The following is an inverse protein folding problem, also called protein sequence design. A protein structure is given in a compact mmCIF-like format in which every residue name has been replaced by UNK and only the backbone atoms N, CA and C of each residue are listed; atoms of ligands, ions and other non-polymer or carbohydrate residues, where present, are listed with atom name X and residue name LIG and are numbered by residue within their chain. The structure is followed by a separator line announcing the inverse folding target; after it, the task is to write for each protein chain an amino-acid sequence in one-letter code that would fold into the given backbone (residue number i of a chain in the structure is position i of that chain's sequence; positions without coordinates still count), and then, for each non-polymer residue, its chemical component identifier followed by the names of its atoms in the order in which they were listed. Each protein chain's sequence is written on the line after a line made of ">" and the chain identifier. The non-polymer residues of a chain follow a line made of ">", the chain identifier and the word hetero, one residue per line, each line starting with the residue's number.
data_IF_044794731001
#
_entry.id   IF_044794731001
#
_cell.length_a   1.000
_cell.length_b   1.000
_cell.length_c   1.000
_cell.angle_alpha   90.00
_cell.angle_beta   90.00
_cell.angle_gamma   90.00
#
_symmetry.space_group_name_H-M   'P 1'
#
loop_
_entity.id
_entity.type
_entity.pdbx_description
1 polymer ?
#
# COMPACT_ATOMS: atom_id res chain seq x y z
N UNK A 1 -16.47 11.58 24.55
CA UNK A 1 -14.93 12.59 23.77
C UNK A 1 -14.45 11.75 22.95
N UNK A 2 -14.41 10.42 23.09
CA UNK A 2 -13.86 9.42 21.64
C UNK A 2 -14.78 9.39 20.58
N UNK A 3 -16.26 9.27 20.74
CA UNK A 3 -17.24 9.10 19.44
C UNK A 3 -17.23 11.11 18.68
N UNK A 4 -16.15 11.55 19.61
CA UNK A 4 -16.81 13.23 18.45
C UNK A 4 -15.20 13.52 17.81
N UNK A 5 -14.39 12.82 18.20
CA UNK A 5 -12.73 12.42 17.18
C UNK A 5 -13.44 12.23 15.88
N UNK A 6 -13.03 13.31 15.07
CA UNK A 6 -12.57 13.12 13.45
C UNK A 6 -12.53 11.65 12.47
N UNK A 7 -11.40 11.03 13.15
CA UNK A 7 -10.77 9.76 12.50
C UNK A 7 -11.53 8.57 13.15
N UNK A 8 -11.98 8.84 14.50
CA UNK A 8 -12.79 7.80 14.84
C UNK A 8 -14.60 7.73 14.15
N UNK A 9 -14.88 8.79 13.64
CA UNK A 9 -16.15 8.68 12.94
C UNK A 9 -15.54 8.27 11.43
N UNK A 10 -14.76 9.05 10.65
CA UNK A 10 -13.69 8.25 9.24
C UNK A 10 -13.37 6.83 9.42
N UNK A 11 -12.95 6.51 10.60
CA UNK A 11 -12.91 5.22 10.87
C UNK A 11 -13.94 4.09 10.68
N UNK A 12 -15.16 4.54 11.04
CA UNK A 12 -16.54 3.61 11.77
C UNK A 12 -17.24 3.52 9.93
N UNK A 13 -17.79 5.11 9.80
CA UNK A 13 -17.95 5.20 8.20
C UNK A 13 -16.93 4.30 7.25
N UNK A 14 -16.45 4.53 7.38
CA UNK A 14 -15.36 3.77 5.95
C UNK A 14 -15.36 2.29 6.46
N UNK A 15 -15.27 1.47 8.15
CA UNK A 15 -15.55 0.09 8.09
C UNK A 15 -16.98 -0.18 7.97
N UNK A 16 -18.22 0.71 7.97
CA UNK A 16 -19.15 0.28 7.65
C UNK A 16 -19.80 0.23 6.27
N UNK A 17 -19.14 0.84 5.22
CA UNK A 17 -19.07 0.41 3.88
C UNK A 17 -18.75 -0.08 3.39
N UNK A 18 -17.15 -0.59 3.63
CA UNK A 18 -16.41 -1.43 2.77
C UNK A 18 -16.03 -2.43 3.55
N UNK A 19 -16.01 -2.78 4.88
CA UNK A 19 -15.47 -3.79 5.15
C UNK A 19 -16.92 -4.97 5.40
N UNK A 20 -16.93 -6.18 4.59
CA UNK A 20 -17.59 -7.30 4.57
C UNK A 20 -17.33 -8.75 5.20
N UNK A 21 -18.16 -9.36 5.78
CA UNK A 21 -18.27 -10.42 6.51
C UNK A 21 -18.99 -11.73 5.73
N UNK A 22 -17.92 -12.23 5.62
CA UNK A 22 -18.53 -13.95 4.99
C UNK A 22 -18.06 -15.30 5.98
N UNK A 23 -18.52 -16.32 5.96
CA UNK A 23 -18.24 -17.48 6.12
C UNK A 23 -16.52 -17.82 6.71
N UNK A 24 -16.01 -17.41 5.72
CA UNK A 24 -14.39 -17.46 5.43
C UNK A 24 -13.63 -16.23 5.92
N UNK A 25 -14.31 -15.47 6.71
CA UNK A 25 -14.06 -14.38 7.29
C UNK A 25 -14.23 -12.92 7.25
N UNK A 26 -12.86 -12.21 7.16
CA UNK A 26 -13.94 -10.36 6.65
C UNK A 26 -12.88 -10.29 5.40
N UNK A 27 -13.41 -9.54 4.86
CA UNK A 27 -12.66 -8.67 3.49
C UNK A 27 -12.90 -7.71 3.76
N UNK A 28 -11.89 -6.19 2.87
CA UNK A 28 -12.51 -5.09 2.52
C UNK A 28 -13.08 -5.24 0.91
N UNK A 29 -14.35 -4.55 0.80
CA UNK A 29 -15.01 -4.52 -0.82
C UNK A 29 -14.21 -3.57 -1.76
N UNK A 30 -13.20 -4.26 -2.51
CA UNK A 30 -12.43 -3.14 -3.89
C UNK A 30 -13.26 -2.78 -4.56
N UNK A 31 -14.57 -3.03 -5.08
CA UNK A 31 -15.75 -2.74 -6.38
C UNK A 31 -16.33 -1.69 -5.10
N UNK A 32 -16.29 -0.59 -6.41
CA UNK A 32 -17.30 0.21 -6.29
C UNK A 32 -18.55 0.55 -7.03
N UNK A 33 -19.21 -1.14 -7.80
CA UNK A 33 -19.67 -1.23 -8.87
C UNK A 33 -21.07 -1.91 -8.05
N UNK A 34 -22.16 -1.45 -7.97
CA UNK A 34 -23.34 -1.23 -6.94
C UNK A 34 -23.96 -3.09 -7.28
N UNK A 35 -23.85 -3.40 -6.02
CA UNK A 35 -23.95 -4.89 -5.95
C UNK A 35 -23.21 -6.13 -6.33
N UNK A 36 -22.08 -5.41 -6.78
CA UNK A 36 -20.86 -6.51 -6.91
C UNK A 36 -20.12 -6.17 -5.83
N UNK A 37 -19.38 -6.99 -5.44
CA UNK A 37 -18.54 -7.53 -4.03
C UNK A 37 -17.28 -8.39 -4.38
N UNK A 38 -16.08 -7.28 -4.51
CA UNK A 38 -14.22 -8.05 -4.95
C UNK A 38 -13.45 -8.14 -3.47
N UNK A 39 -12.93 -9.15 -3.07
CA UNK A 39 -11.89 -8.65 -2.56
C UNK A 39 -10.49 -8.53 -3.13
N UNK A 40 -9.88 -7.78 -3.46
CA UNK A 40 -8.01 -7.94 -3.66
C UNK A 40 -7.00 -8.17 -2.45
N UNK A 41 -5.98 -8.78 -2.95
CA UNK A 41 -5.48 -9.08 -1.70
C UNK A 41 -4.85 -7.47 -1.28
N UNK A 42 -4.52 -6.58 -2.60
CA UNK A 42 -4.27 -5.31 -1.65
C UNK A 42 -5.36 -4.96 -0.92
N UNK A 43 -6.93 -4.82 -1.12
CA UNK A 43 -7.50 -4.17 -0.55
C UNK A 43 -7.82 -4.86 1.19
N UNK A 44 -7.50 -6.41 1.16
CA UNK A 44 -7.14 -7.24 2.44
C UNK A 44 -6.19 -6.63 3.05
N UNK A 45 -4.72 -6.26 2.46
CA UNK A 45 -4.06 -5.58 3.29
C UNK A 45 -3.82 -4.26 3.51
N UNK A 46 -4.93 -3.53 3.20
CA UNK A 46 -5.35 -2.53 3.73
C UNK A 46 -6.03 -2.28 5.09
N UNK A 47 -6.98 -3.32 5.00
CA UNK A 47 -7.99 -3.98 5.53
C UNK A 47 -7.49 -4.15 7.44
N UNK A 48 -6.30 -4.86 6.98
CA UNK A 48 -5.28 -5.40 8.05
C UNK A 48 -4.66 -4.26 8.43
N UNK A 49 -4.22 -3.78 7.79
CA UNK A 49 -3.18 -2.23 8.49
C UNK A 49 -4.04 -1.04 9.49
N UNK A 50 -5.10 -1.00 8.50
CA UNK A 50 -6.05 -0.04 9.22
C UNK A 50 -6.69 -0.38 10.62
N UNK A 51 -7.02 -1.77 10.66
CA UNK A 51 -7.27 -2.53 11.92
C UNK A 51 -6.51 -2.39 12.76
N UNK A 52 -4.91 -2.54 12.55
CA UNK A 52 -3.77 -2.30 13.27
C UNK A 52 -3.80 -1.11 14.04
N UNK A 53 -3.95 -0.24 12.77
CA UNK A 53 -3.57 1.62 13.26
C UNK A 53 -4.96 1.80 14.11
N UNK A 54 -5.91 1.42 13.96
CA UNK A 54 -7.27 1.67 15.07
C UNK A 54 -6.67 0.73 15.76
N UNK A 55 -6.42 -0.27 16.22
CA UNK A 55 -5.86 -0.90 17.12
C UNK A 55 -5.02 -0.06 18.63
N UNK A 56 -4.22 0.75 17.71
CA UNK A 56 -3.58 1.56 18.69
C UNK A 56 -4.21 2.68 19.40
N UNK A 57 -5.20 2.80 19.03
CA UNK A 57 -6.18 4.04 19.46
C UNK A 57 -7.24 3.31 20.10
N UNK A 58 -7.64 2.25 20.35
CA UNK A 58 -8.52 1.19 21.04
C UNK A 58 -9.63 1.39 20.05
N UNK A 59 -9.63 1.57 18.77
CA UNK A 59 -10.87 1.68 17.71
C UNK A 59 -11.16 0.09 17.49
N UNK A 60 -10.78 -0.50 17.51
CA UNK A 60 -10.38 -1.77 16.95
C UNK A 60 -9.81 -2.87 18.24
N UNK A 61 -10.11 -4.22 18.08
CA UNK A 61 -9.71 -5.45 18.88
C UNK A 61 -8.77 -6.25 18.06
N UNK A 62 -8.46 -6.94 18.95
CA UNK A 62 -7.73 -8.81 18.18
C UNK A 62 -8.68 -9.41 17.39
N UNK A 63 -9.88 -9.68 18.09
CA UNK A 63 -11.14 -10.30 17.59
C UNK A 63 -11.39 -9.77 16.04
N UNK A 64 -11.46 -8.28 15.92
CA UNK A 64 -11.51 -7.55 14.75
C UNK A 64 -10.16 -8.22 13.64
N UNK A 65 -9.35 -7.94 14.02
CA UNK A 65 -8.16 -8.58 13.52
C UNK A 65 -7.71 -9.59 12.92
N UNK A 66 -8.20 -10.37 14.05
CA UNK A 66 -8.64 -12.04 13.90
C UNK A 66 -9.36 -12.30 12.57
N UNK A 67 -10.59 -11.34 12.42
CA UNK A 67 -11.48 -11.87 11.07
C UNK A 67 -10.71 -12.09 9.27
N UNK A 68 -9.75 -10.38 9.49
CA UNK A 68 -9.43 -10.53 8.61
C UNK A 68 -8.14 -11.47 8.36
N UNK A 69 -7.44 -11.98 9.29
CA UNK A 69 -6.77 -13.19 8.96
C UNK A 69 -7.33 -14.28 8.49
N UNK A 70 -8.45 -14.46 9.28
CA UNK A 70 -9.33 -15.89 8.65
C UNK A 70 -9.57 -15.76 7.24
N UNK A 71 -10.34 -14.34 6.74
CA UNK A 71 -9.84 -13.87 5.28
C UNK A 71 -8.48 -14.57 4.59
N UNK A 72 -7.13 -14.13 4.97
CA UNK A 72 -6.32 -14.27 4.47
C UNK A 72 -5.84 -15.79 4.22
N UNK A 73 -6.07 -15.99 5.57
CA UNK A 73 -5.81 -17.77 5.37
C UNK A 73 -6.79 -18.51 4.36
N UNK A 74 -7.70 -18.46 4.05
CA UNK A 74 -8.87 -18.92 3.38
C UNK A 74 -8.61 -18.77 1.75
N UNK A 75 -7.61 -17.60 1.22
CA UNK A 75 -7.41 -16.99 0.35
C UNK A 75 -6.18 -17.29 0.16
N UNK A 76 -5.26 -18.29 1.07
CA UNK A 76 -3.64 -18.36 -0.15
C UNK A 76 -4.10 -19.30 -1.22
N UNK A 77 -3.01 -19.09 -2.11
CA UNK A 77 -3.08 -19.18 -3.55
C UNK A 77 -2.72 -20.85 -3.22
N UNK A 78 -1.98 -21.70 -2.57
CA UNK A 78 -2.21 -22.99 -1.85
C UNK A 78 -1.40 -23.71 -0.81
N UNK A 79 -1.43 -24.73 0.04
CA UNK A 79 -1.09 -24.63 1.10
C UNK A 79 1.02 -24.68 0.97
N UNK A 80 1.18 -24.56 -0.21
CA UNK A 80 2.51 -24.36 -0.49
C UNK A 80 3.05 -22.96 -0.85
N UNK A 81 1.78 -22.22 -0.80
CA UNK A 81 2.33 -21.19 -1.53
C UNK A 81 1.28 -20.42 -1.18
N UNK A 82 1.55 -19.53 0.54
CA UNK A 82 0.78 -18.81 1.43
C UNK A 82 0.62 -17.48 0.82
N UNK A 83 1.50 -16.62 -0.22
CA UNK A 83 0.59 -15.47 -1.12
C UNK A 83 -0.67 -16.03 -1.28
N UNK A 84 -1.15 -14.62 -0.97
CA UNK A 84 -2.82 -14.62 -1.46
C UNK A 84 -3.30 -14.46 -2.78
N UNK A 85 -4.22 -15.06 -3.33
CA UNK A 85 -4.77 -14.86 -4.48
C UNK A 85 -5.31 -13.33 -4.93
N UNK A 86 -4.91 -12.68 -5.47
CA UNK A 86 -5.29 -11.13 -6.00
C UNK A 86 -6.20 -10.98 -5.97
N UNK A 87 -7.11 -12.15 -6.70
CA UNK A 87 -9.16 -11.59 -6.15
C UNK A 87 -9.46 -12.50 -6.26
N UNK A 88 -10.65 -11.72 -5.53
CA UNK A 88 -12.04 -13.02 -5.17
C UNK A 88 -13.36 -12.27 -5.63
N UNK A 89 -14.13 -13.02 -6.44
CA UNK A 89 -15.62 -12.39 -6.05
C UNK A 89 -16.60 -12.57 -5.37
N UNK A 90 -17.34 -12.01 -4.78
CA UNK A 90 -18.01 -12.22 -3.94
C UNK A 90 -20.18 -12.63 -5.25
N UNK A 91 -20.37 -14.12 -5.22
CA UNK A 91 -21.69 -14.15 -5.49
C UNK A 91 -22.43 -14.93 -4.44
N UNK A 92 -23.70 -14.16 -4.29
CA UNK A 92 -24.26 -14.74 -3.16
C UNK A 92 -23.39 -14.49 -1.15
N UNK A 93 -23.15 -15.51 -0.93
CA UNK A 93 -22.76 -15.33 0.36
C UNK A 93 -21.46 -16.53 0.03
N UNK A 94 -21.35 -16.85 -1.28
CA UNK A 94 -19.53 -17.26 -1.40
C UNK A 94 -18.71 -16.78 -2.01
N UNK A 95 -17.21 -17.02 -1.79
CA UNK A 95 -16.80 -16.24 -2.34
C UNK A 95 -15.70 -17.33 -3.19
N UNK A 96 -15.48 -17.08 -4.35
CA UNK A 96 -15.38 -17.55 -5.48
C UNK A 96 -13.51 -16.91 -6.10
N UNK A 97 -12.38 -17.14 -5.62
CA UNK A 97 -11.12 -17.45 -6.81
C UNK A 97 -11.44 -17.75 -8.21
N UNK A 98 -11.50 -17.49 -9.39
CA UNK A 98 -11.06 -17.74 -10.53
C UNK A 98 -9.72 -18.14 -10.60
N UNK A 99 -9.79 -19.42 -11.69
CA UNK A 99 -7.79 -19.46 -12.04
C UNK A 99 -7.28 -18.87 -11.71
N UNK A 100 -7.70 -17.89 -13.39
CA UNK A 100 -6.94 -16.92 -13.51
C UNK A 100 -6.43 -15.86 -12.70
N UNK A 101 -6.92 -15.81 -12.01
CA UNK A 101 -7.21 -15.09 -10.58
C UNK A 101 -6.02 -15.41 -8.93
N UNK A 102 -5.85 -16.64 -9.51
CA UNK A 102 -5.49 -17.57 -8.23
C UNK A 102 -3.40 -17.69 -8.42
N UNK A 103 -3.52 -16.22 -8.36
CA UNK A 103 -1.54 -15.62 -8.63
C UNK A 103 -2.01 -14.39 -7.73
N UNK A 104 -0.48 -14.16 -7.06
CA UNK A 104 -0.72 -12.80 -6.11
C UNK A 104 -0.25 -11.70 -6.99
N UNK A 105 -0.53 -10.51 -5.69
CA UNK A 105 0.07 -9.27 -5.71
C UNK A 105 0.75 -8.54 -4.99
N UNK A 106 2.18 -8.20 -5.61
CA UNK A 106 3.13 -8.48 -4.12
C UNK A 106 2.99 -7.25 -3.09
N UNK A 107 2.09 -5.83 -3.70
CA UNK A 107 2.02 -4.77 -2.66
C UNK A 107 0.80 -5.61 -1.52
N UNK A 108 -0.02 -6.79 -1.97
CA UNK A 108 -1.40 -7.55 -1.15
C UNK A 108 -0.65 -8.01 0.26
N UNK A 109 0.66 -9.24 -0.18
CA UNK A 109 1.14 -9.55 0.57
C UNK A 109 2.22 -8.73 1.44
N UNK A 110 2.98 -7.70 1.19
CA UNK A 110 3.64 -7.17 1.64
C UNK A 110 2.74 -6.44 3.07
N UNK A 111 1.58 -6.23 2.91
CA UNK A 111 0.61 -5.04 3.51
C UNK A 111 0.42 -5.94 4.48
N UNK A 112 -0.61 -7.45 3.73
CA UNK A 112 -0.48 -8.60 5.24
C UNK A 112 0.23 -8.75 5.46
N UNK A 113 1.84 -9.13 5.32
CA UNK A 113 2.68 -9.98 6.06
C UNK A 113 3.24 -8.22 7.46
N UNK A 114 3.52 -7.26 6.78
CA UNK A 114 3.49 -6.37 7.72
C UNK A 114 2.22 -5.92 9.28
N UNK A 115 1.15 -5.71 8.73
CA UNK A 115 0.42 -5.59 9.46
C UNK A 115 0.04 -6.83 10.73
N UNK A 116 0.27 -8.60 10.17
CA UNK A 116 0.67 -9.28 10.82
C UNK A 116 1.75 -9.11 11.96
N UNK A 117 3.16 -8.52 11.61
CA UNK A 117 3.81 -8.04 12.88
C UNK A 117 3.82 -7.42 13.14
N UNK A 118 2.96 -6.09 12.96
CA UNK A 118 2.39 -5.21 14.30
C UNK A 118 1.23 -5.95 14.96
N UNK A 119 0.61 -6.74 14.60
CA UNK A 119 -0.17 -7.64 15.61
C UNK A 119 0.82 -8.41 16.64
N UNK A 120 1.74 -9.21 16.24
CA UNK A 120 2.83 -10.02 17.13
C UNK A 120 3.51 -8.81 17.76
N UNK A 121 3.72 -7.43 17.60
CA UNK A 121 4.25 -6.60 18.54
C UNK A 121 3.24 -6.23 19.41
N UNK A 122 1.82 -6.11 19.19
CA UNK A 122 0.79 -5.43 19.95
C UNK A 122 0.49 -6.48 20.81
N UNK A 123 -0.01 -7.76 20.26
CA UNK A 123 -0.62 -8.57 21.11
C UNK A 123 0.15 -10.14 21.04
N UNK A 124 1.34 -10.05 20.92
CA UNK A 124 2.20 -11.61 21.16
C UNK A 124 1.46 -12.34 19.99
N UNK A 125 2.22 -13.58 19.85
CA UNK A 125 1.79 -14.71 19.18
C UNK A 125 1.82 -15.91 20.16
N UNK A 126 0.74 -15.63 21.01
CA UNK A 126 0.12 -16.41 22.30
C UNK A 126 -1.29 -16.85 22.06
N UNK A 127 -1.97 -15.92 21.50
CA UNK A 127 -3.67 -16.17 20.69
C UNK A 127 -3.86 -17.51 19.93
N UNK A 128 -5.13 -17.51 19.59
CA UNK A 128 -5.48 -18.47 18.59
C UNK A 128 -4.46 -18.50 17.29
N UNK A 129 -4.20 -17.40 16.65
CA UNK A 129 -3.35 -17.32 15.64
C UNK A 129 -1.57 -17.20 15.85
N UNK A 130 -0.41 -17.37 15.53
CA UNK A 130 0.48 -16.88 15.71
C UNK A 130 0.84 -16.00 14.52
N UNK A 131 1.21 -14.94 14.74
CA UNK A 131 0.62 -14.00 13.76
C UNK A 131 2.73 -13.80 13.05
N UNK A 132 3.63 -13.68 14.17
CA UNK A 132 4.79 -13.91 13.76
C UNK A 132 5.26 -15.15 12.81
N UNK A 133 4.59 -16.20 12.86
CA UNK A 133 4.73 -17.55 11.81
C UNK A 133 4.14 -17.07 10.97
N UNK A 134 2.74 -16.41 10.35
CA UNK A 134 1.70 -15.83 9.58
C UNK A 134 2.82 -14.99 8.66
N UNK A 135 3.59 -13.97 9.27
CA UNK A 135 4.09 -13.09 8.65
C UNK A 135 5.32 -13.75 8.05
N UNK A 136 6.14 -14.48 8.76
CA UNK A 136 7.19 -14.89 8.09
C UNK A 136 6.98 -16.26 7.33
N UNK A 137 6.18 -16.95 6.82
CA UNK A 137 5.56 -17.79 5.65
C UNK A 137 5.38 -16.83 4.39
N UNK A 138 4.71 -15.80 4.80
CA UNK A 138 4.42 -14.40 3.57
C UNK A 138 5.83 -14.10 3.00
N UNK A 139 6.80 -13.53 3.99
CA UNK A 139 7.63 -12.84 3.64
C UNK A 139 8.71 -14.13 3.28
N UNK A 140 8.84 -15.32 3.72
CA UNK A 140 9.83 -16.39 2.71
C UNK A 140 9.24 -16.87 1.27
N UNK A 141 8.00 -16.75 1.51
CA UNK A 141 7.28 -17.02 -0.33
C UNK A 141 7.52 -15.64 -0.77
N UNK A 142 7.28 -14.65 -0.72
CA UNK A 142 7.71 -13.35 -1.56
C UNK A 142 9.32 -13.59 -2.35
N UNK A 143 10.10 -14.18 -1.04
CA UNK A 143 11.56 -14.27 -1.52
C UNK A 143 11.24 -15.18 -2.75
N UNK A 144 10.81 -16.46 -2.29
CA UNK A 144 10.77 -18.02 -3.43
C UNK A 144 9.45 -17.61 -4.26
N UNK A 145 8.60 -16.94 -4.79
CA UNK A 145 7.83 -16.40 -5.87
C UNK A 145 8.40 -15.39 -6.48
N UNK A 146 8.32 -14.53 -5.84
CA UNK A 146 8.53 -12.45 -6.24
C UNK A 146 9.73 -12.18 -6.42
N UNK A 147 10.87 -12.50 -5.90
CA UNK A 147 12.37 -11.71 -5.86
C UNK A 147 12.87 -12.49 -7.01
N UNK A 148 13.01 -11.34 -7.66
CA UNK A 148 14.26 -11.25 -8.89
C UNK A 148 15.59 -11.16 -8.50
N UNK A 149 16.30 -12.02 -8.79
CA UNK A 149 17.97 -12.74 -8.63
C UNK A 149 19.04 -11.43 -9.63
N UNK A 150 18.05 -11.18 -10.93
CA UNK A 150 19.23 -10.57 -11.49
C UNK A 150 18.73 -8.69 -11.62
N UNK A 151 17.97 -8.11 -10.92
CA UNK A 151 17.41 -6.83 -10.47
C UNK A 151 17.31 -6.74 -8.90
N UNK A 152 17.88 -7.46 -8.29
CA UNK A 152 17.37 -7.54 -6.87
C UNK A 152 16.37 -7.12 -5.75
N UNK A 153 14.96 -7.34 -6.58
CA UNK A 153 13.64 -6.15 -6.80
C UNK A 153 12.67 -7.60 -6.44
N UNK A 154 11.37 -7.43 -5.78
CA UNK A 154 10.19 -7.49 -6.21
C UNK A 154 9.76 -7.58 -7.89
N UNK A 155 9.26 -8.55 -7.85
CA UNK A 155 8.14 -8.39 -9.24
C UNK A 155 6.65 -8.08 -8.82
N UNK A 156 6.29 -7.78 -9.71
CA UNK A 156 4.65 -7.11 -8.89
C UNK A 156 3.81 -8.41 -8.77
N UNK A 157 4.15 -9.42 -9.32
CA UNK A 157 3.54 -10.68 -8.71
C UNK A 157 4.35 -11.86 -9.09
N UNK A 158 4.13 -12.91 -8.53
CA UNK A 158 5.10 -14.33 -9.04
C UNK A 158 4.10 -15.12 -10.41
N UNK A 159 3.22 -14.27 -10.90
CA UNK A 159 3.32 -14.75 -12.28
C UNK A 159 4.02 -13.85 -13.24
N UNK A 160 4.66 -12.64 -13.23
CA UNK A 160 5.73 -12.26 -13.72
C UNK A 160 6.80 -12.57 -13.86
N UNK A 161 7.54 -13.94 -12.77
CA UNK A 161 8.65 -14.62 -13.32
C UNK A 161 8.72 -15.26 -14.16
N UNK A 162 9.72 -15.48 -15.42
CA UNK A 162 9.93 -15.95 -16.36
C UNK A 162 9.16 -14.94 -17.48
N UNK A 163 8.29 -14.46 -17.64
CA UNK A 163 7.74 -13.90 -18.43
C UNK A 163 8.63 -12.66 -19.18
N UNK A 164 8.95 -12.61 -20.30
CA UNK A 164 9.61 -11.53 -21.18
C UNK A 164 9.09 -10.28 -20.63
N UNK A 165 7.86 -9.83 -20.75
CA UNK A 165 7.01 -8.61 -20.73
C UNK A 165 7.10 -7.77 -18.88
N UNK A 166 6.82 -9.07 -18.53
CA UNK A 166 6.77 -8.82 -17.20
C UNK A 166 7.73 -8.79 -15.88
N UNK A 167 8.97 -9.73 -16.44
CA UNK A 167 9.89 -9.92 -15.17
C UNK A 167 10.82 -8.72 -14.45
N UNK A 168 10.94 -7.76 -15.30
CA UNK A 168 11.78 -6.67 -15.35
C UNK A 168 10.54 -5.12 -14.67
N UNK A 169 9.24 -5.92 -14.41
CA UNK A 169 8.53 -4.79 -14.02
C UNK A 169 7.94 -4.33 -12.98
N UNK A 170 8.50 -2.99 -12.50
CA UNK A 170 8.68 -2.62 -11.07
C UNK A 170 7.70 -1.70 -11.26
N UNK A 171 6.65 -2.18 -10.17
CA UNK A 171 5.49 -0.78 -9.90
C UNK A 171 5.89 -0.36 -8.60
N UNK A 172 6.54 0.96 -9.24
CA UNK A 172 7.11 1.84 -7.80
C UNK A 172 6.37 2.06 -6.20
N UNK A 173 5.56 2.40 -6.36
CA UNK A 173 4.64 1.79 -4.87
C UNK A 173 5.06 0.63 -4.33
N UNK A 174 5.13 -0.16 -4.79
CA UNK A 174 5.90 -1.39 -4.11
C UNK A 174 7.39 -1.58 -3.66
N UNK A 175 8.07 -0.47 -3.94
CA UNK A 175 9.38 -0.15 -3.42
C UNK A 175 9.11 0.53 -1.98
N UNK A 176 8.71 -0.10 -0.88
CA UNK A 176 8.68 -0.06 0.42
C UNK A 176 10.11 -0.34 1.49
N UNK A 177 10.77 0.34 1.16
CA UNK A 177 12.14 0.24 1.99
C UNK A 177 11.90 -0.48 3.64
N UNK A 178 10.76 0.69 3.90
CA UNK A 178 10.49 0.45 5.37
C UNK A 178 10.46 -1.13 5.91
N UNK A 179 9.33 -1.36 4.53
CA UNK A 179 8.96 -3.26 4.95
C UNK A 179 10.29 -3.81 4.84
N UNK A 180 10.76 -3.92 4.10
CA UNK A 180 12.47 -4.35 3.41
C UNK A 180 13.12 -4.70 4.76
N UNK A 181 13.52 -3.27 5.32
CA UNK A 181 14.36 -3.71 6.88
C UNK A 181 13.49 -4.47 7.41
N UNK A 182 12.47 -4.07 8.17
CA UNK A 182 11.55 -5.13 9.03
C UNK A 182 12.01 -6.81 8.47
N UNK A 183 11.52 -6.63 7.18
CA UNK A 183 11.44 -8.53 6.53
C UNK A 183 12.71 -9.11 6.77
N UNK A 184 13.50 -7.91 6.93
CA UNK A 184 15.29 -8.37 6.94
C UNK A 184 15.36 -9.40 8.44
N UNK A 185 14.77 -7.97 9.34
CA UNK A 185 15.07 -8.18 10.72
C UNK A 185 14.44 -9.34 11.55
N UNK A 186 13.40 -9.96 10.55
CA UNK A 186 12.66 -10.57 10.91
C UNK A 186 13.27 -11.86 10.72
N UNK A 187 14.10 -12.63 9.37
CA UNK A 187 14.58 -13.70 8.82
C UNK A 187 15.76 -13.70 8.88
N UNK A 188 16.45 -12.66 8.88
CA UNK A 188 18.30 -12.62 8.35
C UNK A 188 18.63 -12.73 7.03
N UNK A 189 17.50 -12.73 5.97
CA UNK A 189 17.20 -12.76 4.41
C UNK A 189 18.43 -11.92 3.94
N UNK A 190 19.54 -11.97 3.55
CA UNK A 190 20.15 -10.81 2.45
C UNK A 190 19.28 -10.51 1.43
N UNK A 191 18.64 -10.87 0.90
CA UNK A 191 18.16 -10.44 -0.71
C UNK A 191 17.18 -9.64 0.06
N UNK A 192 16.33 -9.37 1.53
CA UNK A 192 15.42 -8.11 2.11
C UNK A 192 16.81 -7.29 1.65
N UNK A 193 17.65 -6.88 2.23
CA UNK A 193 18.98 -6.02 2.89
C UNK A 193 19.29 -5.76 0.97
N UNK A 194 19.58 -6.33 -0.05
CA UNK A 194 19.32 -5.88 -0.92
C UNK A 194 18.50 -5.37 -1.82
N UNK A 195 17.43 -5.82 -1.70
CA UNK A 195 16.16 -5.03 -2.17
C UNK A 195 15.95 -3.72 -1.51
N UNK A 196 16.31 -3.55 -0.43
CA UNK A 196 15.97 -2.46 0.80
C UNK A 196 17.23 -1.61 -0.10
N UNK A 197 18.27 -1.78 -0.16
CA UNK A 197 18.96 -1.05 -0.90
C UNK A 197 18.56 -0.41 -2.72
N UNK A 198 18.40 -1.22 -3.32
CA UNK A 198 18.50 -1.09 -4.54
C UNK A 198 17.19 -0.40 -4.65
N UNK A 199 15.88 -0.73 -3.98
CA UNK A 199 14.64 0.23 -3.63
C UNK A 199 15.19 1.84 -3.76
N UNK A 200 15.83 2.28 -2.36
CA UNK A 200 16.10 3.74 -2.07
C UNK A 200 17.21 4.16 -3.27
N UNK A 201 18.03 3.32 -4.25
CA UNK A 201 18.75 3.77 -5.04
C UNK A 201 17.69 4.01 -6.47
N UNK A 202 16.74 3.01 -6.71
CA UNK A 202 16.05 3.54 -8.00
C UNK A 202 14.84 4.52 -7.84
N UNK A 203 14.38 5.12 -6.14
CA UNK A 203 13.57 6.05 -6.04
C UNK A 203 14.33 7.04 -6.17
N UNK A 204 15.31 7.53 -5.84
CA UNK A 204 16.64 8.62 -5.64
C UNK A 204 16.92 9.01 -7.28
N UNK A 205 16.65 7.54 -8.32
CA UNK A 205 17.36 7.92 -9.47
C UNK A 205 15.89 8.50 -10.21
N UNK A 206 15.02 8.37 -10.07
CA UNK A 206 13.47 8.46 -10.42
C UNK A 206 13.50 9.83 -10.29
N UNK A 207 13.20 9.95 -8.75
CA UNK A 207 13.13 11.55 -8.43
C UNK A 207 14.04 12.51 -8.82
N UNK A 208 15.28 12.20 -9.30
CA UNK A 208 16.75 12.96 -10.02
C UNK A 208 16.18 13.10 -11.25
N UNK A 209 15.49 12.30 -11.94
CA UNK A 209 15.14 12.43 -13.06
C UNK A 209 13.97 14.07 -13.71
N UNK A 210 13.58 14.41 -12.79
CA UNK A 210 12.39 15.13 -13.24
C UNK A 210 12.56 16.61 -12.15
N UNK A 211 12.40 17.54 -12.15
CA UNK A 211 12.18 18.95 -11.14
C UNK A 211 11.03 18.76 -10.20
N UNK A 212 9.96 18.04 -10.28
CA UNK A 212 8.68 17.55 -9.21
C UNK A 212 9.06 16.35 -8.27
N UNK A 213 10.00 15.74 -8.14
CA UNK A 213 10.80 14.96 -7.25
C UNK A 213 9.52 13.26 -7.98
N UNK A 214 8.63 13.62 -8.64
CA UNK A 214 7.76 12.73 -9.18
C UNK A 214 8.00 11.20 -9.85
N UNK A 215 7.24 10.32 -9.10
CA UNK A 215 7.92 9.01 -9.62
C UNK A 215 6.57 8.61 -10.83
N UNK A 216 7.42 7.73 -11.63
CA UNK A 216 5.88 7.30 -12.20
C UNK A 216 5.15 5.82 -11.63
N UNK A 217 4.06 5.54 -12.40
CA UNK A 217 3.18 4.58 -12.36
C UNK A 217 4.49 2.86 -12.20
N UNK A 218 4.73 2.53 -13.16
CA UNK A 218 5.50 1.51 -13.80
C UNK A 218 7.08 1.79 -14.29
N UNK A 219 7.84 1.43 -14.13
CA UNK A 219 9.15 0.95 -14.87
C UNK A 219 9.88 -0.19 -14.83
N UNK A 220 10.55 -0.29 -15.74
CA UNK A 220 11.35 -1.47 -16.40
C UNK A 220 12.94 -1.31 -15.38
N UNK A 221 13.22 -2.42 -14.96
CA UNK A 221 14.57 -2.19 -14.05
C UNK A 221 15.14 -3.78 -14.78
N UNK A 222 16.24 -3.64 -15.19
CA UNK A 222 17.51 -4.41 -15.01
C UNK A 222 18.60 -4.17 -14.96
N UNK A 223 19.47 -4.82 -14.53
CA UNK A 223 20.53 -4.91 -13.22
C UNK A 223 21.29 -3.46 -12.88
N UNK A 224 21.35 -2.42 -14.17
CA UNK A 224 21.88 -0.92 -13.51
C UNK A 224 21.38 0.04 -14.36
N UNK A 225 20.32 -0.78 -15.27
CA UNK A 225 19.27 0.14 -16.28
C UNK A 225 18.06 0.48 -15.70
N UNK A 226 17.13 1.86 -15.61
CA UNK A 226 15.90 2.18 -15.22
C UNK A 226 15.55 2.73 -16.59
N UNK A 227 14.44 2.16 -16.93
CA UNK A 227 13.69 2.24 -18.42
C UNK A 227 12.32 2.67 -18.67
N UNK A 228 11.96 4.21 -18.75
CA UNK A 228 10.73 4.41 -18.63
C UNK A 228 9.54 3.57 -19.59
N UNK A 229 8.65 2.90 -19.06
CA UNK A 229 7.30 2.39 -19.75
C UNK A 229 6.72 3.53 -20.50
N UNK A 230 6.35 3.31 -21.96
CA UNK A 230 5.44 3.67 -22.11
C UNK A 230 3.79 3.72 -22.36
N UNK A 231 2.81 4.72 -22.54
CA UNK A 231 1.67 4.73 -22.18
C UNK A 231 0.91 3.35 -22.64
N UNK A 232 -0.07 2.49 -22.01
CA UNK A 232 -1.37 1.29 -22.38
C UNK A 232 -0.06 0.70 -22.95
N UNK A 233 1.08 0.11 -21.88
CA UNK A 233 2.33 -0.66 -21.78
C UNK A 233 1.29 -2.11 -21.03
N UNK A 234 0.94 -2.36 -19.57
CA UNK A 234 0.77 -2.60 -18.88
C UNK A 234 -0.61 -2.92 -17.87
N UNK A 235 -0.88 -1.21 -17.59
CA UNK A 235 -2.41 -1.11 -17.04
C UNK A 235 -3.40 0.12 -17.76
N UNK A 236 -2.52 1.07 -18.48
CA UNK A 236 -3.47 2.53 -18.91
C UNK A 236 -2.25 2.79 -19.54
N UNK A 237 -2.97 4.49 -19.94
CA UNK A 237 -2.43 5.45 -20.78
C UNK A 237 -1.57 6.23 -19.69
N UNK A 238 -2.05 6.05 -18.96
CA UNK A 238 -0.55 6.74 -17.44
C UNK A 238 0.59 6.08 -16.57
N UNK A 239 0.57 4.79 -17.41
CA UNK A 239 1.90 3.94 -17.01
C UNK A 239 3.14 4.21 -16.84
N UNK A 240 3.40 5.66 -16.91
CA UNK A 240 4.40 6.44 -17.32
C UNK A 240 4.39 7.90 -16.47
N UNK A 241 3.19 8.29 -15.96
CA UNK A 241 2.44 9.31 -14.75
C UNK A 241 2.88 9.12 -13.77
N UNK A 242 2.92 9.49 -12.92
CA UNK A 242 2.63 9.55 -11.50
C UNK A 242 1.49 9.62 -10.95
N UNK A 243 0.75 8.53 -11.20
CA UNK A 243 -0.93 8.11 -11.71
C UNK A 243 -1.53 7.09 -10.14
N UNK A 244 -2.26 6.34 -10.35
CA UNK A 244 -3.20 5.72 -9.91
C UNK A 244 -2.22 4.62 -8.74
N UNK A 245 -1.16 3.95 -9.34
CA UNK A 245 0.01 3.19 -8.52
C UNK A 245 0.73 4.37 -7.67
N UNK A 246 1.78 4.96 -8.35
CA UNK A 246 2.37 5.61 -8.00
C UNK A 246 2.26 7.29 -7.06
N UNK A 247 1.14 6.80 -6.82
CA UNK A 247 -0.25 8.30 -5.83
C UNK A 247 0.46 7.69 -4.12
N UNK A 248 0.58 6.28 -4.11
CA UNK A 248 0.71 5.71 -2.55
C UNK A 248 2.45 5.79 -2.42
N UNK A 249 3.63 6.46 -3.14
CA UNK A 249 4.53 6.60 -3.04
C UNK A 249 5.09 7.28 -2.17
N UNK A 250 4.35 7.86 -2.01
CA UNK A 250 4.67 9.60 -0.64
C UNK A 250 4.48 8.59 1.05
N UNK A 251 2.85 8.08 0.33
CA UNK A 251 2.84 7.58 2.36
C UNK A 251 4.18 6.25 2.57
N UNK A 252 4.32 5.28 1.42
CA UNK A 252 5.02 4.42 1.70
C UNK A 252 6.51 5.14 2.24
N UNK A 253 6.90 5.97 2.14
CA UNK A 253 8.47 6.43 2.13
C UNK A 253 8.46 7.39 3.57
N UNK A 254 7.03 7.73 3.49
CA UNK A 254 6.58 8.37 5.12
C UNK A 254 6.88 7.48 6.13
N UNK A 255 6.06 6.22 6.01
CA UNK A 255 5.40 5.64 7.13
C UNK A 255 6.47 4.52 7.75
N UNK A 256 6.41 4.55 9.20
CA UNK A 256 7.43 3.58 9.69
C UNK A 256 8.48 3.88 9.41
N UNK A 257 9.35 5.21 9.36
CA UNK A 257 10.56 5.17 8.91
C UNK A 257 11.19 6.73 9.54
N UNK A 258 12.85 6.83 9.84
CA UNK A 258 13.12 7.82 9.86
C UNK A 258 14.21 7.72 9.26
N UNK A 259 14.49 7.07 7.56
CA UNK A 259 15.77 7.32 6.97
C UNK A 259 15.41 8.39 5.94
N UNK A 260 16.97 9.33 5.81
CA UNK A 260 17.28 10.82 5.32
C UNK A 260 17.04 11.04 3.56
N UNK A 261 17.52 9.57 3.63
CA UNK A 261 17.25 9.57 1.53
C UNK A 261 16.20 9.33 1.46
N UNK A 262 15.15 9.18 2.05
CA UNK A 262 13.44 8.61 1.47
C UNK A 262 12.46 10.15 2.24
N UNK A 263 13.51 10.74 3.35
CA UNK A 263 12.75 12.19 3.37
C UNK A 263 13.01 13.01 2.46
N UNK A 264 14.24 13.00 2.11
CA UNK A 264 14.91 13.35 0.70
C UNK A 264 13.96 13.60 -0.54
N UNK A 265 13.99 12.36 -0.49
CA UNK A 265 12.61 11.91 -2.32
C UNK A 265 11.11 12.59 -1.82
N UNK A 266 11.08 12.32 -0.81
CA UNK A 266 9.44 12.81 -0.26
C UNK A 266 9.05 14.16 -0.52
N UNK A 267 10.50 14.88 0.37
CA UNK A 267 10.82 16.30 0.20
C UNK A 267 10.51 17.18 -1.40
N UNK A 268 11.34 16.82 -2.14
CA UNK A 268 11.30 16.93 -3.32
C UNK A 268 10.05 16.88 -4.15
N UNK A 269 8.99 15.59 -3.80
CA UNK A 269 7.74 15.82 -4.19
C UNK A 269 6.91 16.76 -3.34
N UNK A 270 7.05 17.50 -2.02
CA UNK A 270 6.60 18.24 -0.96
C UNK A 270 6.80 19.78 -1.83
N UNK A 271 8.04 19.82 -1.87
CA UNK A 271 8.51 20.89 -2.85
C UNK A 271 7.48 21.12 -3.59
N UNK A 272 7.33 20.41 -4.62
CA UNK A 272 6.49 20.64 -5.85
C UNK A 272 4.72 20.68 -5.06
N UNK A 273 4.01 19.74 -4.55
CA UNK A 273 3.03 20.09 -4.06
C UNK A 273 2.58 21.34 -3.23
N UNK A 274 3.50 21.83 -2.59
CA UNK A 274 3.63 22.99 -1.76
C UNK A 274 3.35 24.18 -2.66
N UNK A 275 3.85 24.63 -3.47
CA UNK A 275 3.22 25.13 -5.03
C UNK A 275 2.09 25.34 -5.80
N UNK A 276 1.46 24.12 -5.61
CA UNK A 276 -0.40 23.71 -6.26
C UNK A 276 -1.24 24.52 -5.37
N UNK A 277 -2.62 24.73 -5.84
CA UNK A 277 -3.27 25.54 -5.19
C UNK A 277 -4.57 24.26 -4.91
N UNK A 278 -4.23 23.09 -5.39
CA UNK A 278 -4.62 21.87 -5.11
C UNK A 278 -4.40 21.14 -5.99
N UNK A 279 -4.27 19.88 -5.40
CA UNK A 279 -4.00 18.41 -5.11
C UNK A 279 -4.80 17.57 -6.89
N UNK A 280 -4.48 17.45 -7.92
CA UNK A 280 -5.48 16.63 -8.66
C UNK A 280 -5.18 15.34 -9.00
N UNK A 281 -5.74 14.42 -9.72
CA UNK A 281 -5.71 13.26 -10.02
C UNK A 281 -4.43 13.14 -11.11
N UNK A 282 -3.45 12.10 -11.24
CA UNK A 282 -3.02 11.97 -12.44
C UNK A 282 -1.83 13.27 -12.25
N UNK A 283 -0.53 13.50 -12.48
CA UNK A 283 0.91 14.34 -13.18
C UNK A 283 1.61 13.45 -13.96
N UNK A 284 1.80 14.45 -14.83
CA UNK A 284 2.84 14.48 -15.91
C UNK A 284 3.75 14.75 -14.70
N UNK A 285 5.14 13.90 -15.02
CA UNK A 285 6.06 13.76 -14.36
C UNK A 285 6.77 15.39 -14.45
N UNK A 286 6.73 16.33 -15.51
CA UNK A 286 6.90 17.54 -15.37
C UNK A 286 6.03 18.42 -14.61
N UNK A 287 4.94 18.01 -14.01
CA UNK A 287 4.05 18.65 -12.89
C UNK A 287 2.91 18.96 -13.73
N UNK A 288 2.72 18.97 -15.14
CA UNK A 288 1.04 19.18 -15.27
C UNK A 288 0.25 18.19 -15.10
N UNK A 289 -0.90 18.60 -14.65
CA UNK A 289 -1.87 17.92 -14.30
C UNK A 289 -2.46 17.39 -15.49
N UNK A 290 -2.89 16.02 -15.76
CA UNK A 290 -3.71 15.25 -16.80
C UNK A 290 -5.16 15.49 -16.76
N UNK A 291 -5.75 15.92 -15.40
CA UNK A 291 -7.06 16.45 -15.91
C UNK A 291 -7.19 17.46 -14.33
N UNK A 292 -8.77 18.18 -14.36
CA UNK A 292 -9.29 18.86 -13.35
C UNK A 292 -9.52 18.39 -11.96
N UNK A 293 -9.87 17.42 -11.82
CA UNK A 293 -10.29 16.81 -10.53
C UNK A 293 -9.74 16.46 -9.79
N UNK A 294 -10.01 16.49 -8.37
CA UNK A 294 -9.15 16.06 -7.27
C UNK A 294 -9.93 14.94 -6.36
N UNK A 295 -8.82 13.59 -6.22
CA UNK A 295 -8.98 12.50 -5.45
C UNK A 295 -8.19 12.54 -4.04
N UNK A 296 -9.22 11.90 -3.18
CA UNK A 296 -8.49 11.44 -1.84
C UNK A 296 -6.82 10.42 -1.91
N UNK A 297 -7.05 9.59 -3.08
CA UNK A 297 -6.13 8.89 -3.32
C UNK A 297 -4.66 9.58 -3.61
N UNK A 298 -4.84 10.80 -4.03
CA UNK A 298 -4.04 11.56 -4.61
C UNK A 298 -3.62 12.50 -3.29
N UNK A 299 -4.40 13.18 -2.57
CA UNK A 299 -4.36 13.68 -1.78
C UNK A 299 -3.92 12.97 -0.30
N UNK A 300 -4.64 12.31 0.59
CA UNK A 300 -4.08 11.45 1.51
C UNK A 300 -2.55 10.98 1.54
N UNK A 301 -2.39 10.14 0.42
CA UNK A 301 -0.85 9.97 0.65
C UNK A 301 0.38 11.34 0.91
N UNK A 302 -0.10 12.39 0.30
CA UNK A 302 0.77 13.76 0.29
C UNK A 302 0.69 14.01 1.72
N UNK A 303 -0.78 14.30 2.01
CA UNK A 303 -0.98 14.61 3.88
C UNK A 303 0.09 13.80 4.60
N UNK A 304 -0.08 12.40 4.51
CA UNK A 304 1.45 11.42 5.55
C UNK A 304 2.71 12.45 5.00
N UNK A 305 3.31 12.36 3.97
CA UNK A 305 4.61 12.59 3.71
C UNK A 305 4.44 14.24 4.42
N UNK A 306 3.52 14.96 4.20
CA UNK A 306 3.70 16.19 4.69
C UNK A 306 3.44 16.19 5.92
N UNK A 307 3.13 15.49 6.78
CA UNK A 307 3.24 15.33 8.30
C UNK A 307 4.24 14.76 8.85
N UNK A 308 4.69 13.68 7.95
CA UNK A 308 6.24 13.53 8.53
C UNK A 308 7.38 14.68 8.54
N UNK A 309 7.16 15.22 8.05
CA UNK A 309 8.13 16.56 7.67
C UNK A 309 7.23 18.33 7.98
N UNK A 310 6.61 17.62 9.04
CA UNK A 310 5.66 19.39 9.18
C UNK A 310 6.33 20.49 9.62
N UNK A 311 7.61 20.15 9.81
CA UNK A 311 8.75 21.78 10.80
C UNK A 311 8.72 22.17 9.70
N UNK A 312 9.13 21.72 8.39
CA UNK A 312 8.86 22.63 7.06
C UNK A 312 7.59 22.69 6.12
N UNK A 313 6.68 21.74 6.28
CA UNK A 313 6.16 21.97 5.48
C UNK A 313 4.86 22.04 6.40
N UNK A 314 4.64 23.73 7.05
CA UNK A 314 3.92 23.09 8.09
C UNK A 314 2.33 23.80 7.49
N UNK A 315 2.36 24.35 6.79
CA UNK A 315 0.62 25.03 6.37
C UNK A 315 0.35 24.14 5.04
N UNK A 316 0.86 23.54 4.32
CA UNK A 316 0.67 22.55 3.50
C UNK A 316 0.11 21.38 4.74
N UNK A 317 0.68 20.92 5.51
CA UNK A 317 0.54 19.81 6.22
C UNK A 317 -0.58 19.44 6.68
N UNK A 318 -1.64 21.31 7.52
CA UNK A 318 -2.22 21.41 8.47
C UNK A 318 -3.22 21.78 7.14
N UNK A 319 -3.42 21.65 6.25
CA UNK A 319 -4.34 22.00 5.06
C UNK A 319 -4.65 20.53 4.75
N UNK A 320 -4.28 20.03 4.45
CA UNK A 320 -4.22 18.07 4.22
C UNK A 320 -4.38 17.42 4.99
N UNK A 321 -4.16 17.42 6.47
CA UNK A 321 -4.80 17.09 7.56
C UNK A 321 -6.37 16.97 7.80
N UNK A 322 -6.87 18.82 7.71
CA UNK A 322 -7.78 19.21 7.54
C UNK A 322 -9.62 18.07 6.69
N UNK A 323 -8.35 18.25 5.68
CA UNK A 323 -8.95 17.62 4.39
C UNK A 323 -9.26 15.83 4.63
N UNK A 324 -8.06 15.35 5.31
CA UNK A 324 -8.19 13.93 5.61
C UNK A 324 -9.06 13.23 6.72
N UNK A 325 -8.94 14.51 7.95
CA UNK A 325 -9.76 14.26 8.66
C UNK A 325 -11.37 14.67 8.59
N UNK A 326 -11.57 15.19 7.66
CA UNK A 326 -13.47 15.39 7.17
C UNK A 326 -13.98 13.78 7.08
N UNK A 327 -15.07 13.67 7.82
CA UNK A 327 -15.43 12.35 8.03
C UNK A 327 -16.25 11.60 6.48
N UNK A 328 -16.28 12.93 5.84
CA UNK A 328 -17.53 12.56 4.65
C UNK A 328 -16.34 11.24 3.81
N UNK A 329 -16.95 10.54 3.52
CA UNK A 329 -16.60 9.43 2.58
C UNK A 329 -16.88 9.45 0.98
N UNK A 330 -16.22 9.54 -0.26
CA UNK A 330 -16.54 9.77 -1.74
C UNK A 330 -17.10 8.58 -2.31
N UNK A 331 -17.59 7.76 -1.75
CA UNK A 331 -17.91 6.39 -2.17
C UNK A 331 -16.94 5.56 -3.16
N UNK A 332 -16.15 6.17 -3.21
CA UNK A 332 -14.69 5.53 -3.81
C UNK A 332 -13.71 4.62 -3.02
N UNK A 333 -14.21 3.45 -2.90
CA UNK A 333 -13.33 2.22 -2.59
C UNK A 333 -11.65 3.14 -1.53
N UNK A 334 -10.74 3.21 -3.25
CA UNK A 334 -9.31 3.68 -3.32
C UNK A 334 -9.60 4.67 -2.51
N UNK A 335 -9.98 5.82 -3.12
CA UNK A 335 -9.87 6.97 -2.26
C UNK A 335 -10.03 7.26 -0.46
N UNK A 336 -11.22 6.21 -0.40
CA UNK A 336 -11.72 6.53 0.46
C UNK A 336 -10.76 5.54 1.82
N UNK A 337 -10.29 4.19 1.32
CA UNK A 337 -9.31 3.37 1.78
C UNK A 337 -8.47 4.44 2.27
N UNK A 338 -7.60 4.86 0.78
CA UNK A 338 -6.43 5.45 1.69
C UNK A 338 -6.63 6.72 2.52
N UNK A 339 -7.80 7.32 2.11
CA UNK A 339 -7.94 8.44 3.59
C UNK A 339 -8.28 8.18 4.23
N UNK A 340 -8.88 6.99 4.79
CA UNK A 340 -8.85 6.67 6.08
C UNK A 340 -7.49 5.77 6.72
N UNK A 341 -6.45 5.60 5.64
CA UNK A 341 -5.18 4.62 6.09
C UNK A 341 -4.13 6.54 6.61
N UNK A 342 -4.20 7.24 5.52
CA UNK A 342 -3.69 8.07 6.49
C UNK A 342 -3.79 9.14 7.63
N UNK A 343 -5.35 9.01 7.39
CA UNK A 343 -5.45 9.26 8.79
C UNK A 343 -5.25 9.07 9.66
N UNK A 344 -5.54 7.28 9.95
CA UNK A 344 -5.08 6.78 11.24
C UNK A 344 -3.39 6.71 10.96
N UNK A 345 -2.55 6.77 9.99
CA UNK A 345 -1.14 6.68 10.28
C UNK A 345 -0.74 8.38 10.77
N UNK A 346 -1.41 9.47 10.48
CA UNK A 346 -1.44 10.50 11.16
C UNK A 346 -1.43 10.32 12.78
N UNK A 347 -2.71 10.16 13.12
CA UNK A 347 -3.11 10.31 14.58
C UNK A 347 -2.61 9.06 15.23
N UNK A 348 -1.76 8.68 14.70
CA UNK A 348 -0.68 7.42 15.64
C UNK A 348 0.71 8.08 15.04
N UNK A 349 0.89 9.34 15.16
CA UNK A 349 2.34 9.70 13.99
C UNK A 349 3.39 9.42 13.55
N UNK A 350 2.92 8.37 12.57
CA UNK A 350 3.42 7.83 11.80
C UNK A 350 4.37 6.33 12.34
N UNK A 351 3.83 6.05 13.43
CA UNK A 351 4.42 4.55 14.23
C UNK A 351 3.91 3.33 14.38
#
# INVERSE_FOLDING_TARGET
>A
MKRTNPVYKLYHSWQSHYVKSVNEGTFVNGSDEKNSQEALSESQGYGMLITMLAAKKDLATQADFNKFVIYYQQHTISKQNRLMAWKQNKSNNNIQTLAKNNTDATDGDMDIAYALLMADQKWHSTGKYNYKKLATNIVNDLIKYNYNDENELLRVGNWAKNDEKYNNLIRTSDLIPSYFKTFYELTDDKRWQKTYLKSIRILEKLSDKNKTGLIPDFVLVTDNNVSNVAPNTFESEDDNKYAWNANRVPLRLAFATSNQELKKINKKILTFFNQQNSIKAVYNLDGSSSNDYSSMAFTAPIAVAAYQQKSEFQNLSEKLRKQVYDDTLSKNYYADTLKVLAALMIDNELK
#
